data_IF_368997977549
#
_entry.id   IF_368997977549
#
_cell.length_a   1.000
_cell.length_b   1.000
_cell.length_c   1.000
_cell.angle_alpha   90.00
_cell.angle_beta   90.00
_cell.angle_gamma   90.00
#
_symmetry.space_group_name_H-M   'P 1'
#
loop_
_entity.id
_entity.type
_entity.pdbx_description
1 polymer ?
#
# COMPACT_ATOMS: atom_id res chain seq x y z
N UNK A 1 -26.72 7.83 29.19
CA UNK A 1 -26.12 6.68 28.32
C UNK A 1 -24.38 7.19 27.75
N UNK A 2 -23.55 6.64 28.84
CA UNK A 2 -22.45 7.05 27.77
C UNK A 2 -21.96 6.59 26.47
N UNK A 3 -21.74 7.32 25.53
CA UNK A 3 -21.53 7.41 24.39
C UNK A 3 -20.26 6.01 24.49
N UNK A 4 -20.34 4.90 24.12
CA UNK A 4 -19.41 4.00 24.24
C UNK A 4 -17.64 4.99 23.34
N UNK A 5 -16.40 4.90 23.68
CA UNK A 5 -15.79 5.26 23.40
C UNK A 5 -15.12 4.56 21.97
N UNK A 6 -15.45 5.47 20.84
CA UNK A 6 -15.20 5.50 19.50
C UNK A 6 -13.26 4.77 19.74
N UNK A 7 -13.42 3.27 19.70
CA UNK A 7 -11.93 2.92 19.83
C UNK A 7 -11.44 3.10 18.59
N UNK A 8 -10.30 4.17 18.05
CA UNK A 8 -9.79 4.57 17.30
C UNK A 8 -9.28 3.47 16.34
N UNK A 9 -9.07 2.79 16.02
CA UNK A 9 -8.79 1.82 14.87
C UNK A 9 -8.24 2.45 13.44
N UNK A 10 -6.87 1.86 13.25
CA UNK A 10 -6.38 2.13 12.25
C UNK A 10 -6.49 1.20 11.16
N UNK A 11 -7.99 0.98 10.42
CA UNK A 11 -8.79 0.11 10.07
C UNK A 11 -8.93 1.21 8.54
N UNK A 12 -9.19 0.41 7.55
CA UNK A 12 -9.43 1.43 6.07
C UNK A 12 -9.52 0.43 5.08
N UNK A 13 -9.88 0.52 3.79
CA UNK A 13 -10.20 0.29 2.44
C UNK A 13 -9.52 0.82 1.34
N UNK A 14 -9.10 0.21 0.20
CA UNK A 14 -8.92 0.82 -1.09
C UNK A 14 -10.36 1.11 -1.37
N UNK A 15 -10.76 2.21 -1.74
CA UNK A 15 -12.06 2.74 -2.04
C UNK A 15 -11.94 3.91 -3.84
N UNK A 16 -13.27 3.64 -4.28
CA UNK A 16 -13.00 4.27 -5.56
C UNK A 16 -13.57 5.36 -5.56
N UNK A 17 -12.63 6.43 -6.38
CA UNK A 17 -12.96 7.67 -6.69
C UNK A 17 -14.24 7.82 -8.28
N UNK A 18 -14.67 6.84 -8.38
CA UNK A 18 -15.66 7.04 -9.01
C UNK A 18 -16.47 8.27 -9.03
N UNK A 19 -16.81 9.42 -10.12
CA UNK A 19 -17.29 11.10 -9.72
C UNK A 19 -16.64 11.73 -9.32
N UNK A 20 -15.61 11.89 -9.01
CA UNK A 20 -14.06 12.37 -8.38
C UNK A 20 -13.75 12.31 -6.77
N UNK A 21 -12.55 12.00 -6.58
CA UNK A 21 -11.79 12.39 -5.31
C UNK A 21 -12.05 12.64 -4.02
N UNK A 22 -12.79 13.79 -4.33
CA UNK A 22 -13.80 14.27 -3.12
C UNK A 22 -14.70 13.30 -2.51
N UNK A 23 -14.78 12.30 -3.38
CA UNK A 23 -16.22 11.75 -3.09
C UNK A 23 -15.25 10.53 -1.77
N UNK A 24 -14.00 9.46 -1.97
CA UNK A 24 -13.44 8.78 -0.97
C UNK A 24 -13.80 8.75 0.13
N UNK A 25 -13.65 10.26 0.52
CA UNK A 25 -13.36 10.13 2.11
C UNK A 25 -15.08 9.75 2.57
N UNK A 26 -16.34 10.11 2.23
CA UNK A 26 -17.75 9.50 2.36
C UNK A 26 -17.66 8.39 2.03
N UNK A 27 -16.91 7.26 0.96
CA UNK A 27 -17.09 6.18 1.04
C UNK A 27 -16.51 5.30 1.63
N UNK A 28 -15.06 5.64 2.71
CA UNK A 28 -14.51 5.10 3.81
C UNK A 28 -15.30 5.76 4.81
N UNK A 29 -16.02 6.47 5.03
CA UNK A 29 -16.73 6.50 6.26
C UNK A 29 -18.09 5.71 6.35
N UNK A 30 -18.75 5.29 4.97
CA UNK A 30 -19.70 4.27 4.50
C UNK A 30 -19.69 2.96 5.02
N UNK A 31 -18.40 2.53 5.12
CA UNK A 31 -17.94 1.66 5.28
C UNK A 31 -17.17 1.40 6.98
N UNK A 32 -17.45 2.31 7.37
CA UNK A 32 -17.17 2.23 8.85
C UNK A 32 -15.27 2.76 8.69
N UNK A 33 -14.80 3.02 7.70
CA UNK A 33 -13.73 3.13 7.50
C UNK A 33 -12.67 4.26 8.17
N UNK A 34 -11.53 4.55 9.05
CA UNK A 34 -11.14 5.46 9.70
C UNK A 34 -10.08 5.82 8.99
N UNK A 35 -9.12 4.88 8.03
CA UNK A 35 -8.11 5.08 6.96
C UNK A 35 -9.07 4.79 5.55
N UNK A 36 -8.03 5.17 4.37
CA UNK A 36 -8.42 4.93 3.29
C UNK A 36 -7.43 4.88 2.22
N UNK A 37 -7.63 4.12 1.12
CA UNK A 37 -6.68 4.40 0.08
C UNK A 37 -7.10 4.28 -1.59
N UNK A 38 -6.64 5.20 -2.18
CA UNK A 38 -7.65 5.35 -3.29
C UNK A 38 -6.73 5.40 -4.49
N UNK A 39 -6.79 5.29 -5.45
CA UNK A 39 -6.15 5.89 -6.93
C UNK A 39 -6.15 7.18 -7.62
N UNK A 40 -4.87 8.03 -7.51
CA UNK A 40 -5.09 9.73 -7.92
C UNK A 40 -5.56 9.74 -9.43
N UNK A 41 -5.64 8.85 -10.56
CA UNK A 41 -6.37 8.55 -11.90
C UNK A 41 -6.58 6.87 -12.10
N UNK A 42 -7.12 6.67 -13.21
CA UNK A 42 -7.49 5.14 -14.08
C UNK A 42 -5.59 4.67 -13.72
N UNK A 43 -6.15 3.24 -12.91
CA UNK A 43 -4.47 2.92 -13.11
C UNK A 43 -4.35 1.98 -13.99
N UNK A 44 -5.04 2.27 -15.34
CA UNK A 44 -4.89 1.13 -16.23
C UNK A 44 -4.53 2.16 -17.69
N UNK A 45 -4.40 3.47 -17.14
CA UNK A 45 -4.27 4.20 -18.15
C UNK A 45 -3.34 5.51 -18.23
N UNK A 46 -2.43 5.57 -18.88
CA UNK A 46 -1.27 6.90 -18.74
C UNK A 46 -1.44 8.52 -18.69
N UNK A 47 -2.74 8.78 -18.90
CA UNK A 47 -3.43 10.20 -18.91
C UNK A 47 -3.06 10.12 -17.36
N UNK A 48 -2.79 11.78 -17.14
CA UNK A 48 -2.45 12.16 -16.15
C UNK A 48 -3.74 13.48 -15.66
N UNK A 49 -4.22 12.96 -15.14
CA UNK A 49 -5.74 14.34 -14.88
C UNK A 49 -4.96 15.22 -14.08
N UNK A 50 -5.48 16.32 -14.37
CA UNK A 50 -5.19 17.83 -13.60
C UNK A 50 -6.31 17.66 -12.35
N UNK A 51 -6.09 17.57 -10.86
CA UNK A 51 -6.62 18.34 -10.39
C UNK A 51 -6.71 19.85 -10.09
N UNK A 52 -8.02 20.23 -10.07
CA UNK A 52 -8.53 21.76 -10.06
C UNK A 52 -8.49 22.24 -8.11
N UNK A 53 -7.99 23.07 -8.27
CA UNK A 53 -8.26 23.86 -6.64
C UNK A 53 -9.18 23.14 -5.70
N UNK A 54 -10.95 23.34 -6.69
CA UNK A 54 -11.87 22.88 -5.88
C UNK A 54 -11.91 21.88 -5.33
N UNK A 55 -11.53 20.81 -6.26
CA UNK A 55 -11.51 19.36 -5.85
C UNK A 55 -10.88 18.99 -5.07
N UNK A 56 -9.73 19.71 -4.63
CA UNK A 56 -8.68 19.57 -3.69
C UNK A 56 -9.22 20.35 -2.30
N UNK A 57 -9.85 20.71 -2.61
CA UNK A 57 -10.32 21.65 -1.24
C UNK A 57 -11.89 21.17 -1.07
N UNK A 58 -12.31 20.57 -1.84
CA UNK A 58 -13.41 19.65 -1.77
C UNK A 58 -12.99 17.98 -0.77
N UNK A 59 -11.78 17.73 -1.47
CA UNK A 59 -11.60 16.53 -0.60
C UNK A 59 -10.66 16.84 0.88
N UNK A 60 -10.36 17.68 1.02
CA UNK A 60 -9.86 18.16 2.21
C UNK A 60 -11.09 18.34 3.58
N UNK A 61 -12.37 19.12 3.04
CA UNK A 61 -13.10 19.03 3.65
C UNK A 61 -13.83 17.69 3.72
N UNK A 62 -14.01 16.83 2.90
CA UNK A 62 -14.63 15.38 2.66
C UNK A 62 -13.53 14.76 3.67
N UNK A 63 -12.64 15.13 3.83
CA UNK A 63 -11.64 13.85 4.54
C UNK A 63 -11.75 14.35 6.22
N UNK A 64 -11.49 15.61 6.43
CA UNK A 64 -12.08 16.23 7.93
C UNK A 64 -13.34 15.92 8.07
N UNK A 65 -14.39 15.90 7.67
CA UNK A 65 -16.03 15.67 8.03
C UNK A 65 -15.46 14.10 8.24
N UNK A 66 -15.18 13.71 7.06
CA UNK A 66 -15.30 11.86 7.81
C UNK A 66 -14.52 11.26 8.37
N UNK A 67 -13.52 12.34 9.48
CA UNK A 67 -12.72 11.86 10.55
C UNK A 67 -11.56 11.04 9.52
N UNK A 68 -11.27 11.16 8.75
CA UNK A 68 -10.20 10.25 7.96
C UNK A 68 -8.74 10.18 8.76
N UNK A 69 -7.83 9.25 9.45
CA UNK A 69 -6.77 9.94 9.63
C UNK A 69 -6.06 9.34 8.68
N UNK A 70 -5.46 8.24 8.01
CA UNK A 70 -4.59 8.44 7.24
C UNK A 70 -5.13 8.14 5.61
N UNK A 71 -4.84 8.81 4.89
CA UNK A 71 -5.01 8.97 3.41
C UNK A 71 -3.98 8.50 2.67
N UNK A 72 -4.21 7.46 1.51
CA UNK A 72 -2.92 6.68 0.92
C UNK A 72 -3.97 7.19 -0.65
N UNK A 73 -2.36 7.09 -1.32
CA UNK A 73 -2.58 6.46 -2.80
C UNK A 73 -1.93 5.17 -3.40
N UNK A 74 -2.66 4.16 -3.90
CA UNK A 74 -1.37 3.27 -4.90
C UNK A 74 -1.27 4.44 -6.36
N UNK A 75 0.13 3.71 -6.74
CA UNK A 75 0.64 4.24 -7.99
C UNK A 75 -0.32 3.37 -8.46
N UNK A 76 -0.18 3.81 -10.09
CA UNK A 76 -0.52 2.82 -11.29
C UNK A 76 -0.30 1.80 -11.79
N UNK A 77 -0.77 0.73 -11.87
CA UNK A 77 -0.02 -0.52 -12.17
C UNK A 77 0.53 -0.70 -13.50
N UNK A 78 0.52 0.31 -14.33
CA UNK A 78 1.04 0.63 -15.30
C UNK A 78 2.82 1.43 -15.36
N UNK A 79 3.00 1.96 -14.40
CA UNK A 79 4.48 2.44 -13.55
C UNK A 79 5.35 1.10 -13.40
N UNK A 80 6.40 1.15 -13.84
CA UNK A 80 7.26 0.05 -13.84
C UNK A 80 8.69 0.84 -13.50
N UNK A 81 9.56 1.23 -12.44
CA UNK A 81 10.36 1.95 -12.47
C UNK A 81 11.68 1.13 -12.06
N UNK A 82 11.63 -0.64 -12.52
CA UNK A 82 12.52 -1.43 -12.76
C UNK A 82 12.40 -1.30 -13.87
N UNK A 83 12.23 -1.38 -14.75
CA UNK A 83 11.77 -1.27 -16.27
C UNK A 83 13.72 -1.13 -16.63
N UNK A 84 14.04 -2.43 -17.75
CA UNK A 84 14.86 -2.46 -18.65
C UNK A 84 14.77 -1.21 -19.60
N UNK A 85 13.61 -1.20 -20.45
CA UNK A 85 13.39 -0.08 -21.18
C UNK A 85 13.43 1.24 -21.19
N UNK A 86 13.94 1.58 -21.87
CA UNK A 86 14.38 3.54 -21.73
C UNK A 86 13.28 4.56 -21.70
N UNK A 87 12.11 3.49 -22.29
CA UNK A 87 11.22 4.44 -22.85
C UNK A 87 9.84 4.51 -21.90
N UNK A 88 9.73 3.25 -21.09
CA UNK A 88 8.84 2.92 -20.73
C UNK A 88 9.58 3.25 -19.01
N UNK A 89 10.37 3.33 -18.58
CA UNK A 89 10.98 3.64 -17.41
C UNK A 89 11.00 5.30 -17.43
N UNK A 90 11.49 6.10 -18.65
CA UNK A 90 11.27 7.01 -18.59
C UNK A 90 9.54 8.00 -18.15
N UNK A 91 8.74 7.17 -18.78
CA UNK A 91 7.34 7.08 -18.97
C UNK A 91 6.67 6.78 -17.79
N UNK A 92 7.09 6.07 -16.64
CA UNK A 92 6.78 5.25 -15.39
C UNK A 92 7.05 6.66 -14.15
N UNK A 93 8.59 7.00 -14.33
CA UNK A 93 9.18 8.25 -13.50
C UNK A 93 8.20 9.38 -13.84
N UNK A 94 7.85 9.72 -15.07
CA UNK A 94 7.36 11.29 -15.04
C UNK A 94 5.62 10.56 -14.62
N UNK A 95 5.09 9.85 -14.86
CA UNK A 95 3.71 9.49 -14.27
C UNK A 95 3.77 9.38 -12.69
N UNK A 96 5.10 8.37 -12.29
CA UNK A 96 5.35 8.58 -10.98
C UNK A 96 5.12 9.87 -10.05
N UNK A 97 5.97 11.05 -10.47
CA UNK A 97 5.91 12.30 -10.18
C UNK A 97 5.05 13.02 -10.30
N UNK A 98 3.70 12.67 -11.78
CA UNK A 98 2.43 13.23 -11.46
C UNK A 98 1.66 12.79 -10.41
N UNK A 99 1.95 11.64 -9.74
CA UNK A 99 1.16 10.79 -8.74
C UNK A 99 1.80 11.59 -7.30
N UNK A 100 2.84 11.88 -7.20
CA UNK A 100 3.58 12.32 -6.10
C UNK A 100 3.16 13.99 -6.00
N UNK A 101 2.61 14.79 -7.36
CA UNK A 101 2.49 16.39 -7.37
C UNK A 101 0.84 16.01 -6.91
N UNK A 102 0.28 14.98 -7.15
CA UNK A 102 -1.38 15.05 -6.60
C UNK A 102 -1.49 14.84 -5.50
N UNK A 103 -0.97 13.33 -4.99
CA UNK A 103 -0.75 13.32 -3.45
C UNK A 103 -0.06 14.57 -2.54
N UNK A 104 0.64 15.29 -2.56
CA UNK A 104 0.84 16.57 -2.20
C UNK A 104 -0.49 17.35 -2.84
N UNK A 105 -0.84 17.94 -3.61
CA UNK A 105 -1.90 19.06 -3.21
C UNK A 105 -3.17 18.08 -2.92
N UNK A 106 -3.14 17.03 -2.34
CA UNK A 106 -4.46 16.15 -1.78
C UNK A 106 -4.10 16.18 -0.66
N UNK A 107 -2.91 16.52 -0.01
CA UNK A 107 -2.03 16.54 1.58
C UNK A 107 -2.74 14.52 1.80
N UNK A 108 -2.23 13.67 0.90
CA UNK A 108 -2.08 12.11 1.11
C UNK A 108 -1.05 12.25 2.12
N UNK A 109 -0.93 11.33 3.01
CA UNK A 109 0.25 10.75 3.98
C UNK A 109 1.40 9.55 3.17
N UNK A 110 0.56 9.08 2.61
CA UNK A 110 1.60 8.09 1.63
C UNK A 110 1.27 8.08 0.22
N UNK A 111 2.32 7.21 -0.30
CA UNK A 111 1.71 6.82 -2.12
C UNK A 111 2.65 5.69 -1.85
N UNK A 112 1.53 4.03 -2.10
CA UNK A 112 2.51 2.70 -2.29
C UNK A 112 2.78 2.90 -3.54
N UNK A 113 3.86 2.18 -3.98
CA UNK A 113 4.16 1.93 -5.22
C UNK A 113 4.86 0.29 -5.40
N UNK A 114 4.43 -0.63 -6.06
CA UNK A 114 5.35 -1.67 -6.34
C UNK A 114 6.54 -1.39 -7.06
N UNK A 115 7.71 -1.80 -6.56
CA UNK A 115 8.74 -1.63 -7.20
C UNK A 115 9.12 -1.99 -8.65
N UNK A 116 8.63 -2.56 -9.20
CA UNK A 116 8.45 -3.04 -10.68
C UNK A 116 8.68 -4.51 -11.50
N UNK A 117 9.10 -4.47 -12.40
CA UNK A 117 9.67 -5.44 -13.02
C UNK A 117 10.58 -5.50 -13.65
N UNK A 118 11.57 -6.34 -13.63
CA UNK A 118 13.11 -6.39 -14.35
C UNK A 118 12.66 -7.32 -15.61
N UNK A 119 12.03 -6.80 -16.76
CA UNK A 119 11.89 -7.72 -17.63
C UNK A 119 13.22 -8.41 -18.06
N UNK A 120 14.40 -7.92 -18.52
CA UNK A 120 15.45 -8.72 -18.93
C UNK A 120 16.16 -9.43 -17.69
N UNK A 121 15.40 -9.82 -16.42
CA UNK A 121 16.01 -10.85 -15.57
C UNK A 121 16.94 -10.53 -14.83
N UNK A 122 17.47 -9.41 -14.56
CA UNK A 122 18.58 -8.49 -14.17
C UNK A 122 18.00 -8.47 -12.79
N UNK A 123 17.60 -8.94 -11.98
CA UNK A 123 17.18 -8.00 -10.67
C UNK A 123 17.73 -7.10 -9.52
N UNK A 124 19.30 -7.40 -10.01
CA UNK A 124 20.01 -6.18 -9.34
C UNK A 124 19.82 -4.73 -10.17
N UNK A 125 19.98 -4.98 -11.64
CA UNK A 125 19.82 -3.64 -11.89
C UNK A 125 18.48 -3.24 -11.80
N UNK A 126 17.54 -4.03 -11.94
CA UNK A 126 16.09 -3.52 -11.60
C UNK A 126 15.58 -2.73 -10.43
N UNK A 127 16.40 -3.17 -9.10
CA UNK A 127 16.85 -2.12 -7.97
C UNK A 127 17.42 -1.46 -8.35
N UNK A 128 18.55 -0.92 -8.95
CA UNK A 128 19.38 0.27 -8.96
C UNK A 128 18.40 1.55 -10.30
N UNK A 129 17.73 0.84 -10.85
CA UNK A 129 16.91 1.41 -11.76
C UNK A 129 15.76 2.10 -11.03
N UNK A 130 14.61 1.76 -10.02
CA UNK A 130 14.15 1.63 -9.24
C UNK A 130 14.34 2.84 -8.53
N UNK A 131 15.29 2.47 -7.71
CA UNK A 131 16.27 3.74 -6.47
C UNK A 131 16.58 4.99 -7.57
N UNK A 132 16.88 4.96 -8.59
CA UNK A 132 17.33 5.96 -9.28
C UNK A 132 16.06 6.85 -9.74
N UNK A 133 15.04 6.41 -9.84
CA UNK A 133 13.62 6.83 -10.27
C UNK A 133 12.96 7.44 -9.35
N UNK A 134 13.09 6.62 -8.10
CA UNK A 134 12.79 7.53 -6.26
C UNK A 134 13.60 8.24 -5.90
N UNK A 135 14.73 8.46 -6.33
CA UNK A 135 15.60 9.55 -6.27
C UNK A 135 15.62 11.32 -7.22
N UNK A 136 15.71 10.51 -8.30
CA UNK A 136 14.65 11.71 -9.14
C UNK A 136 13.69 12.75 -8.79
N UNK A 137 12.11 11.42 -8.62
CA UNK A 137 11.16 11.62 -7.88
C UNK A 137 10.58 12.66 -6.88
N UNK A 138 11.74 11.86 -5.57
CA UNK A 138 11.50 12.29 -4.73
C UNK A 138 12.29 13.98 -4.31
N UNK A 139 13.25 13.96 -5.30
CA UNK A 139 14.27 15.33 -5.07
C UNK A 139 13.24 16.42 -5.47
N UNK A 140 12.47 16.08 -7.26
CA UNK A 140 11.42 17.17 -7.57
C UNK A 140 10.31 17.36 -6.95
N UNK A 141 10.20 16.51 -5.65
CA UNK A 141 9.14 17.02 -4.88
C UNK A 141 9.47 16.90 -3.26
N UNK A 142 9.80 17.53 -2.91
CA UNK A 142 10.12 17.65 -1.28
C UNK A 142 9.16 17.58 -0.21
N UNK A 143 7.92 18.44 -0.50
CA UNK A 143 6.58 18.50 -0.12
C UNK A 143 5.56 17.24 -0.28
N UNK A 144 6.18 16.27 -1.10
CA UNK A 144 5.25 15.21 -1.34
C UNK A 144 5.06 14.26 -0.27
N UNK A 145 3.76 13.13 -0.38
CA UNK A 145 3.77 12.27 0.50
C UNK A 145 5.30 11.62 0.33
N UNK A 146 5.05 10.74 1.41
CA UNK A 146 6.61 9.62 1.77
C UNK A 146 5.74 8.69 1.02
N UNK A 147 7.07 8.08 0.46
CA UNK A 147 6.68 6.67 -0.54
C UNK A 147 6.86 5.22 0.00
N UNK A 148 6.12 4.52 0.09
CA UNK A 148 5.83 2.78 0.57
C UNK A 148 6.14 2.23 -0.54
N UNK A 149 7.48 1.37 -0.59
CA UNK A 149 7.90 0.04 -1.25
C UNK A 149 6.77 -1.20 -1.12
N UNK A 150 6.12 -1.47 -1.56
CA UNK A 150 4.89 -2.09 -1.31
C UNK A 150 5.99 -3.81 -1.36
N UNK A 151 5.48 -4.53 -0.58
CA UNK A 151 6.32 -6.40 -0.82
C UNK A 151 5.01 -7.13 -1.61
N UNK A 152 6.32 -7.47 -2.88
CA UNK A 152 5.22 -8.06 -4.21
C UNK A 152 5.49 -9.92 -4.35
N UNK A 153 4.07 -10.48 -4.65
CA UNK A 153 4.64 -11.71 -4.07
C UNK A 153 5.69 -12.58 -4.84
N UNK A 154 6.52 -12.09 -5.61
CA UNK A 154 7.81 -12.12 -6.27
C UNK A 154 7.28 -13.52 -7.48
N UNK A 155 6.59 -12.82 -8.39
CA UNK A 155 6.01 -13.61 -9.58
C UNK A 155 7.09 -13.31 -10.95
N UNK A 156 7.39 -14.10 -11.47
CA UNK A 156 8.55 -14.22 -12.53
C UNK A 156 9.53 -12.99 -12.01
N UNK A 157 9.89 -12.02 -12.72
CA UNK A 157 10.95 -11.16 -12.55
C UNK A 157 10.83 -9.63 -11.56
N UNK A 158 9.75 -9.90 -11.10
CA UNK A 158 9.19 -8.83 -10.11
C UNK A 158 10.11 -7.89 -9.03
N UNK A 159 10.56 -7.01 -8.60
CA UNK A 159 11.33 -6.51 -7.46
C UNK A 159 10.30 -6.38 -6.66
N UNK A 160 10.90 -6.59 -5.64
CA UNK A 160 10.01 -6.77 -4.29
C UNK A 160 10.01 -7.73 -3.44
N UNK A 161 9.71 -8.76 -4.42
CA UNK A 161 9.56 -9.90 -3.41
C UNK A 161 10.52 -10.74 -2.62
N UNK A 162 11.90 -9.78 -2.32
CA UNK A 162 12.23 -10.43 -0.69
C UNK A 162 12.55 -8.79 0.04
N UNK A 163 12.72 -8.98 1.13
CA UNK A 163 13.01 -8.12 2.07
C UNK A 163 14.11 -7.08 1.76
N UNK A 164 15.06 -8.23 1.65
CA UNK A 164 16.62 -7.48 1.23
C UNK A 164 16.40 -6.55 -0.11
N UNK A 165 15.61 -6.86 -1.40
CA UNK A 165 15.25 -5.50 -2.10
C UNK A 165 14.53 -4.72 -1.93
N UNK A 166 13.33 -4.30 -1.11
CA UNK A 166 13.15 -3.16 -0.35
C UNK A 166 14.18 -2.46 -0.28
N UNK A 167 15.03 -3.22 1.14
CA UNK A 167 16.05 -3.00 1.66
C UNK A 167 17.57 -2.04 0.92
N UNK A 168 17.89 -3.13 -0.60
CA UNK A 168 18.47 -2.62 -1.28
C UNK A 168 18.30 -1.19 -2.20
N UNK A 169 16.73 -1.25 -2.60
CA UNK A 169 16.05 0.20 -3.25
C UNK A 169 16.20 1.74 -1.90
N UNK A 170 15.97 0.93 -1.37
CA UNK A 170 15.95 2.43 -0.30
C UNK A 170 17.74 2.50 0.35
N UNK A 171 18.47 1.85 0.12
CA UNK A 171 19.96 2.51 0.34
C UNK A 171 20.15 2.70 -0.75
N UNK A 172 19.78 2.34 -2.05
CA UNK A 172 20.20 2.84 -3.13
C UNK A 172 19.90 4.43 -3.59
N UNK A 173 18.56 4.66 -2.74
CA UNK A 173 18.31 6.28 -2.85
C UNK A 173 18.85 7.47 -2.13
N UNK A 174 19.47 6.75 -1.15
CA UNK A 174 20.77 7.49 0.25
C UNK A 174 20.18 8.16 0.74
N UNK A 175 20.74 8.93 1.67
CA UNK A 175 20.64 10.17 2.42
C UNK A 175 20.70 11.52 1.73
N UNK A 176 19.48 12.89 2.11
CA UNK A 176 18.50 12.45 3.33
C UNK A 176 16.94 11.96 2.44
N UNK A 177 17.03 11.60 1.42
CA UNK A 177 15.50 10.90 0.88
C UNK A 177 14.91 9.68 1.02
N UNK A 178 16.46 8.77 1.27
CA UNK A 178 15.87 7.77 2.18
C UNK A 178 14.94 7.76 3.45
N UNK A 179 15.08 8.88 3.83
CA UNK A 179 14.26 8.67 5.41
C UNK A 179 12.31 9.06 4.32
N UNK A 180 12.36 9.56 3.23
CA UNK A 180 11.27 9.49 2.45
C UNK A 180 10.60 8.14 2.13
N UNK A 181 11.37 7.13 2.23
CA UNK A 181 11.14 5.71 1.51
C UNK A 181 10.73 4.85 3.05
N UNK A 182 9.48 4.35 3.01
CA UNK A 182 8.76 3.34 4.01
C UNK A 182 8.64 2.06 3.36
N UNK A 183 8.08 1.07 4.46
CA UNK A 183 7.22 -0.29 3.59
C UNK A 183 6.04 -0.07 3.42
N UNK A 184 5.10 -0.58 3.08
CA UNK A 184 4.11 -1.21 2.65
C UNK A 184 4.27 -2.71 2.61
N UNK A 185 4.05 -3.54 4.20
CA UNK A 185 3.46 -5.12 3.96
C UNK A 185 2.42 -5.77 3.29
N UNK A 186 2.45 -6.04 2.70
CA UNK A 186 1.15 -7.15 2.00
C UNK A 186 0.81 -8.23 2.56
N UNK A 187 -0.20 -8.86 3.26
CA UNK A 187 -0.43 -10.28 3.81
C UNK A 187 -0.18 -11.28 2.73
N UNK A 188 -1.06 -11.09 1.80
CA UNK A 188 -1.42 -11.97 0.52
C UNK A 188 0.02 -12.14 0.27
N UNK A 189 0.86 -10.81 -0.62
CA UNK A 189 1.99 -10.83 -1.40
C UNK A 189 3.14 -11.57 -0.15
N UNK A 190 3.05 -11.54 0.56
CA UNK A 190 4.23 -11.73 2.02
C UNK A 190 4.13 -13.71 1.70
N UNK A 191 2.98 -14.11 2.27
CA UNK A 191 2.59 -15.27 2.18
C UNK A 191 2.74 -15.79 0.30
N UNK A 192 2.44 -15.33 -0.44
CA UNK A 192 2.80 -15.97 -1.87
C UNK A 192 4.33 -15.45 -2.58
N UNK A 193 4.97 -15.04 -1.42
CA UNK A 193 6.42 -14.39 -1.51
C UNK A 193 6.98 -16.06 -1.08
N UNK A 194 6.58 -16.56 -0.04
CA UNK A 194 6.96 -17.07 0.83
C UNK A 194 7.15 -17.15 2.48
N UNK A 195 6.52 -16.19 2.99
CA UNK A 195 6.99 -15.82 4.01
C UNK A 195 5.78 -16.83 4.71
N UNK A 196 6.17 -17.11 5.64
CA UNK A 196 5.10 -18.02 6.73
C UNK A 196 4.76 -17.46 8.09
N UNK A 197 3.28 -16.68 7.38
CA UNK A 197 2.76 -15.97 8.79
C UNK A 197 1.90 -16.44 9.40
N UNK A 198 1.49 -18.09 9.23
CA UNK A 198 0.96 -18.67 10.18
C UNK A 198 1.54 -19.86 10.62
N UNK A 199 2.92 -20.68 11.04
CA UNK A 199 3.71 -21.39 10.99
C UNK A 199 4.88 -20.31 11.57
N UNK A 200 5.28 -19.83 10.77
CA UNK A 200 6.76 -18.98 11.06
C UNK A 200 6.92 -17.10 11.50
N UNK A 201 5.20 -16.86 12.21
CA UNK A 201 4.84 -15.77 12.32
C UNK A 201 6.49 -14.44 12.92
N UNK A 202 6.64 -15.43 13.85
CA UNK A 202 7.47 -14.65 14.41
C UNK A 202 9.36 -14.45 13.44
N UNK A 203 9.54 -15.24 13.43
CA UNK A 203 10.78 -15.58 12.26
C UNK A 203 10.50 -14.78 10.90
N UNK A 204 9.22 -14.05 10.51
CA UNK A 204 8.95 -13.78 9.36
C UNK A 204 9.44 -12.10 9.67
N UNK A 205 9.06 -11.37 11.23
CA UNK A 205 8.76 -10.40 11.90
C UNK A 205 10.71 -10.22 11.66
N UNK A 206 11.33 -10.81 12.23
CA UNK A 206 12.79 -11.29 12.58
C UNK A 206 13.61 -10.46 11.51
N UNK A 207 13.14 -11.67 10.44
CA UNK A 207 13.24 -11.35 8.92
C UNK A 207 13.78 -10.04 8.46
N UNK A 208 12.04 -9.66 8.71
CA UNK A 208 11.91 -8.13 8.38
C UNK A 208 12.99 -7.03 9.02
N UNK A 209 13.19 -7.06 9.98
CA UNK A 209 13.49 -6.10 11.50
C UNK A 209 15.24 -6.48 11.05
N UNK A 210 15.81 -7.56 10.64
CA UNK A 210 16.90 -7.70 10.05
C UNK A 210 17.32 -7.21 9.01
N UNK A 211 16.28 -6.97 7.96
CA UNK A 211 16.89 -6.84 6.56
C UNK A 211 16.58 -5.17 6.25
N UNK A 212 15.62 -4.44 7.21
CA UNK A 212 14.87 -3.62 6.43
C UNK A 212 14.88 -2.33 8.10
N UNK A 213 15.44 -3.02 9.09
CA UNK A 213 15.47 -2.41 10.54
C UNK A 213 14.12 -1.67 10.77
N UNK A 214 13.93 -1.47 12.71
CA UNK A 214 12.79 -1.52 13.06
C UNK A 214 12.52 -0.44 12.80
N UNK A 215 11.40 -0.22 12.71
CA UNK A 215 10.14 1.18 12.53
C UNK A 215 10.37 1.71 10.66
N UNK A 216 10.56 0.42 9.95
CA UNK A 216 10.57 0.93 8.67
C UNK A 216 9.21 0.29 7.98
N UNK A 217 8.40 -0.68 8.71
CA UNK A 217 6.88 -0.72 8.48
C UNK A 217 5.99 0.39 8.33
N UNK A 218 5.59 1.02 7.78
CA UNK A 218 4.52 2.26 7.63
C UNK A 218 2.98 1.77 7.37
N UNK A 219 2.54 0.67 7.12
CA UNK A 219 1.37 0.52 6.25
C UNK A 219 1.16 -0.88 5.92
N UNK A 220 0.08 -1.39 6.40
CA UNK A 220 -0.62 -2.56 5.85
C UNK A 220 -1.31 -2.87 5.11
N UNK A 221 -1.01 -3.81 3.94
CA UNK A 221 -2.78 -4.20 2.92
C UNK A 221 -2.74 -5.37 3.87
N UNK A 222 -3.91 -5.74 4.29
CA UNK A 222 -4.82 -6.90 4.80
C UNK A 222 -5.58 -7.71 3.71
N UNK A 223 -4.74 -8.78 3.09
CA UNK A 223 -5.80 -9.39 2.16
C UNK A 223 -4.80 -10.94 2.70
N UNK A 224 -6.33 -11.82 2.64
CA UNK A 224 -6.04 -13.22 2.46
C UNK A 224 -5.56 -13.41 1.09
N UNK A 225 -5.26 -14.83 0.66
CA UNK A 225 -4.89 -15.34 -0.14
C UNK A 225 -5.34 -16.32 -1.11
N UNK A 226 -6.27 -16.11 -1.99
CA UNK A 226 -6.64 -17.45 -3.23
C UNK A 226 -5.86 -18.19 -3.78
N UNK A 227 -4.42 -18.39 -3.23
CA UNK A 227 -3.49 -19.15 -3.96
C UNK A 227 -2.57 -19.75 -2.66
N UNK A 228 -2.11 -20.71 -2.85
CA UNK A 228 -1.42 -21.72 -1.84
C UNK A 228 -0.14 -20.71 -1.36
N UNK A 229 0.26 -21.28 0.11
CA UNK A 229 1.67 -20.39 0.40
C UNK A 229 2.74 -20.86 -0.67
N UNK A 230 3.61 -19.78 -0.94
CA UNK A 230 5.23 -19.73 -2.13
C UNK A 230 4.57 -20.18 -3.40
N UNK A 231 2.93 -19.55 -3.41
CA UNK A 231 2.76 -20.08 -5.07
C UNK A 231 2.91 -18.86 -5.75
N UNK A 232 3.91 -17.45 -5.26
CA UNK A 232 3.99 -16.50 -6.26
C UNK A 232 2.81 -15.86 -7.25
N UNK A 233 1.80 -16.23 -6.48
CA UNK A 233 0.54 -15.65 -7.63
C UNK A 233 0.00 -14.39 -6.16
N UNK A 234 -0.26 -13.23 -7.00
CA UNK A 234 -1.06 -12.01 -6.62
C UNK A 234 -2.44 -12.35 -6.96
N UNK A 235 -2.86 -12.45 -5.94
CA UNK A 235 -4.67 -12.66 -6.45
C UNK A 235 -5.03 -12.82 -4.84
N UNK A 236 -5.87 -11.52 -4.15
CA UNK A 236 -6.29 -11.16 -3.03
C UNK A 236 -7.59 -12.30 -2.58
N UNK A 237 -8.10 -12.76 -1.41
CA UNK A 237 -8.88 -13.13 -0.77
C UNK A 237 -9.72 -12.46 0.24
N UNK A 238 -11.22 -12.86 0.57
CA UNK A 238 -11.45 -11.98 1.73
C UNK A 238 -11.23 -12.46 2.85
N UNK A 239 -11.08 -11.85 3.84
CA UNK A 239 -10.21 -12.31 5.22
C UNK A 239 -11.22 -13.47 5.79
N UNK A 240 -10.06 -14.06 6.26
CA UNK A 240 -10.49 -15.78 6.67
C UNK A 240 -10.65 -16.85 5.25
N UNK A 241 -11.12 -16.27 4.19
CA UNK A 241 -12.00 -17.61 3.15
C UNK A 241 -10.86 -17.67 2.23
N UNK A 242 -9.12 -17.07 2.24
CA UNK A 242 -8.42 -17.82 1.79
C UNK A 242 -7.47 -19.19 2.20
N UNK A 243 -5.78 -19.38 1.50
CA UNK A 243 -5.61 -20.41 2.52
C UNK A 243 -4.91 -19.62 3.48
N UNK A 244 -4.61 -18.36 3.65
CA UNK A 244 -3.97 -18.03 4.71
C UNK A 244 -4.18 -17.83 6.23
N UNK A 245 -5.61 -17.98 5.92
CA UNK A 245 -6.52 -18.41 7.34
C UNK A 245 -6.70 -16.98 8.10
N UNK A 246 -7.66 -17.06 8.66
CA UNK A 246 -7.99 -16.46 9.79
C UNK A 246 -6.72 -15.62 10.95
N UNK A 247 -5.95 -16.68 11.24
CA UNK A 247 -4.99 -17.55 12.05
C UNK A 247 -3.97 -15.84 12.20
N UNK A 248 -3.40 -15.61 11.07
CA UNK A 248 -2.28 -14.66 10.83
C UNK A 248 -2.92 -12.81 11.37
N UNK A 249 -4.27 -12.98 10.28
CA UNK A 249 -4.64 -11.30 10.66
C UNK A 249 -5.11 -11.55 12.46
N UNK A 250 -5.49 -12.46 13.64
CA UNK A 250 -5.80 -12.30 14.70
C UNK A 250 -4.51 -12.16 15.65
N UNK A 251 -3.63 -12.79 15.36
CA UNK A 251 -2.00 -12.14 15.76
C UNK A 251 -1.70 -10.64 15.27
N UNK A 252 -1.42 -10.17 13.92
CA UNK A 252 -1.57 -9.11 13.60
C UNK A 252 -2.28 -7.83 14.18
N UNK A 253 -3.38 -8.14 14.61
CA UNK A 253 -4.64 -6.97 15.25
C UNK A 253 -4.50 -7.42 16.90
N UNK A 254 -3.69 -8.25 17.18
CA UNK A 254 -3.14 -7.90 18.66
C UNK A 254 -1.79 -7.57 18.87
N UNK A 255 -1.05 -8.10 18.13
CA UNK A 255 0.68 -7.55 18.34
C UNK A 255 0.75 -6.00 18.27
N UNK A 256 1.18 -5.57 19.70
CA UNK A 256 1.56 -4.60 19.87
C UNK A 256 2.60 -3.64 19.11
N UNK A 257 3.52 -4.26 18.51
CA UNK A 257 4.17 -3.51 17.32
C UNK A 257 3.38 -2.87 16.18
N UNK A 258 2.24 -3.49 15.82
CA UNK A 258 1.42 -3.01 14.79
C UNK A 258 0.62 -2.05 15.13
N UNK A 259 -0.14 -1.63 16.46
CA UNK A 259 -1.13 -1.30 17.20
C UNK A 259 -1.52 -0.16 16.49
N UNK A 260 -0.71 1.22 15.96
CA UNK A 260 -0.70 2.20 15.36
C UNK A 260 -0.40 1.80 13.97
N UNK A 261 -0.39 1.68 13.54
CA UNK A 261 0.39 1.30 11.94
C UNK A 261 -1.15 1.43 11.50
N UNK A 262 -1.41 1.85 10.27
CA UNK A 262 -2.58 1.56 9.56
C UNK A 262 -2.37 0.94 8.66
N UNK A 263 -3.81 0.09 8.43
CA UNK A 263 -3.82 -0.96 7.85
C UNK A 263 -5.06 -1.04 7.30
N UNK A 264 -5.03 -1.15 5.54
CA UNK A 264 -5.90 -1.41 4.53
C UNK A 264 -6.24 -2.67 4.02
N UNK A 265 -7.59 -2.69 3.67
CA UNK A 265 -7.98 -3.61 2.77
C UNK A 265 -8.21 -3.89 1.79
N UNK A 266 -7.62 -4.37 0.10
CA UNK A 266 -7.87 -4.43 -1.19
C UNK A 266 -8.24 -5.92 -1.48
N UNK A 267 -9.45 -6.43 -0.60
CA UNK A 267 -10.10 -7.52 -0.74
C UNK A 267 -10.96 -7.01 -1.97
N UNK A 268 -11.29 -8.47 -2.67
CA UNK A 268 -12.42 -8.31 -3.66
C UNK A 268 -13.60 -7.66 -2.83
N UNK A 269 -14.18 -6.94 -4.08
CA UNK A 269 -15.46 -6.32 -3.78
C UNK A 269 -16.97 -6.44 -4.00
N UNK A 270 -16.49 -7.60 -4.91
CA UNK A 270 -18.38 -8.69 -5.39
C UNK A 270 -19.22 -7.12 -5.57
N UNK A 271 -20.24 -7.75 -5.57
CA UNK A 271 -21.38 -6.80 -5.98
C UNK A 271 -21.95 -5.92 -4.76
N UNK A 272 -21.65 -6.09 -3.55
CA UNK A 272 -22.06 -5.08 -2.83
C UNK A 272 -20.77 -4.97 -1.84
N UNK A 273 -19.84 -4.01 -2.37
CA UNK A 273 -18.94 -3.27 -2.07
C UNK A 273 -18.94 -2.90 -0.41
N UNK A 274 -20.03 -2.26 -0.44
CA UNK A 274 -20.12 -1.33 1.03
C UNK A 274 -20.57 -3.06 2.09
N UNK A 275 -21.58 -3.74 1.96
CA UNK A 275 -20.96 -4.87 2.75
C UNK A 275 -19.81 -6.07 3.06
N UNK A 276 -19.14 -6.05 2.22
CA UNK A 276 -18.04 -6.67 2.09
C UNK A 276 -17.05 -6.26 2.68
N UNK A 277 -16.70 -4.86 2.55
CA UNK A 277 -15.56 -3.78 3.30
C UNK A 277 -16.06 -4.06 4.57
N UNK A 278 -17.50 -3.70 4.92
CA UNK A 278 -17.98 -3.71 6.26
C UNK A 278 -17.78 -4.76 7.11
N UNK A 279 -18.28 -6.08 6.29
CA UNK A 279 -17.86 -7.59 7.22
C UNK A 279 -16.29 -7.38 7.93
N UNK A 280 -15.27 -7.44 6.64
CA UNK A 280 -14.19 -7.98 7.07
C UNK A 280 -13.29 -6.67 7.66
N UNK A 281 -13.70 -5.40 7.62
CA UNK A 281 -13.51 -4.58 9.14
C UNK A 281 -13.95 -5.06 9.92
N UNK A 282 -15.56 -5.56 10.12
CA UNK A 282 -15.70 -5.76 11.82
C UNK A 282 -15.24 -7.03 12.15
N UNK A 283 -15.04 -7.67 11.03
CA UNK A 283 -14.20 -9.27 11.54
C UNK A 283 -12.54 -8.88 12.12
N UNK A 284 -11.66 -7.91 11.04
CA UNK A 284 -10.64 -7.68 12.01
C UNK A 284 -10.98 -6.95 13.52
N UNK A 285 -11.99 -6.18 13.26
CA UNK A 285 -12.10 -5.41 14.91
C UNK A 285 -12.40 -6.55 16.21
N UNK A 286 -12.86 -7.35 15.40
CA UNK A 286 -13.79 -8.54 16.53
C UNK A 286 -12.32 -8.95 17.20
N UNK A 287 -11.17 -9.30 16.79
CA UNK A 287 -10.27 -9.81 16.79
C UNK A 287 -8.98 -9.01 17.81
N UNK A 288 -9.37 -7.98 18.00
CA UNK A 288 -8.42 -6.91 18.93
C UNK A 288 -8.34 -7.21 20.40
N UNK A 289 -9.51 -7.58 21.33
CA UNK A 289 -9.79 -7.58 22.41
C UNK A 289 -9.03 -9.27 22.86
#
# INVERSE_FOLDING_TARGET
MSVPAVIADELGAHVSVAGGVERAPGRARDITALNLQLFTKQPNRWAEPTLDGRRVRAFSQARAAAGIRCAVAHDSYLINLASPDPGLWRRSLDSFRAELGRGRDLGLDFLVTHPGNATDGDIASGIARNAAALTEALDGCPDGPRVLLELTAGAGTTVGGRFEHLAAIRKGVGPPLDQRVGVCFDTCHAFSAGYDLVDGYEDVWRAFDDALGPGSLELFHLNDSKHPFASRRDQHEMIGEGTLGEAPFRRIMRDARFRDIPKLLETPKGDDVVSNDRRNLALLRSWRT
#
